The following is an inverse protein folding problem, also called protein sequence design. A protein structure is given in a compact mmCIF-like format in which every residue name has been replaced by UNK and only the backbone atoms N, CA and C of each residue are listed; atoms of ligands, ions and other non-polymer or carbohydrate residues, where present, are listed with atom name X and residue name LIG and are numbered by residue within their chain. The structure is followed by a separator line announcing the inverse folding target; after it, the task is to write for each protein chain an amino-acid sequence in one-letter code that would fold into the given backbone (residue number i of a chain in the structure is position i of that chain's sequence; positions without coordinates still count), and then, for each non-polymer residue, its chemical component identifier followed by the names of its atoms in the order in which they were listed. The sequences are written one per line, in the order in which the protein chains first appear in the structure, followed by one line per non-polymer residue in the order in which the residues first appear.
data_IF_420498328516
#
_entry.id   IF_420498328516
#
_cell.length_a   1.000
_cell.length_b   1.000
_cell.length_c   1.000
_cell.angle_alpha   90.00
_cell.angle_beta   90.00
_cell.angle_gamma   90.00
#
_symmetry.space_group_name_H-M   'P 1'
#
loop_
_entity.id
_entity.type
_entity.pdbx_description
1 polymer ?
#
# COMPACT_ATOMS: atom_id res chain seq x y z
N UNK A 1 7.50 -22.79 5.45
CA UNK A 1 9.12 -22.78 5.60
C UNK A 1 9.42 -21.37 4.50
N UNK A 2 10.18 -20.98 4.58
CA UNK A 2 10.79 -19.49 4.15
C UNK A 2 11.87 -20.01 2.95
N UNK A 3 11.66 -19.97 1.59
CA UNK A 3 12.86 -20.46 1.13
C UNK A 3 13.92 -20.30 1.16
N UNK A 4 14.54 -20.18 2.39
CA UNK A 4 15.63 -19.25 3.31
C UNK A 4 16.00 -18.14 2.93
N UNK A 5 15.19 -16.81 2.78
CA UNK A 5 15.28 -15.85 2.89
C UNK A 5 15.02 -15.08 4.80
N UNK A 6 16.33 -14.76 4.62
CA UNK A 6 16.88 -14.41 6.11
C UNK A 6 15.99 -12.73 6.30
N UNK A 7 15.04 -12.28 5.57
CA UNK A 7 14.96 -10.69 5.43
C UNK A 7 15.17 -9.55 4.72
N UNK A 8 16.61 -10.06 4.56
CA UNK A 8 17.52 -9.01 3.73
C UNK A 8 16.90 -8.54 2.31
N UNK A 9 16.59 -7.34 2.21
CA UNK A 9 15.91 -6.65 0.79
C UNK A 9 17.21 -6.40 -0.02
N UNK A 10 17.52 -7.62 -0.81
CA UNK A 10 19.16 -7.69 -1.99
C UNK A 10 17.95 -7.18 -2.94
N UNK A 11 18.56 -6.89 -4.60
CA UNK A 11 18.05 -7.33 -5.63
C UNK A 11 17.39 -8.54 -5.92
N UNK A 12 18.22 -9.41 -5.41
CA UNK A 12 17.72 -10.59 -5.84
C UNK A 12 16.43 -11.11 -4.96
N UNK A 13 16.55 -10.92 -3.70
CA UNK A 13 15.27 -11.41 -2.92
C UNK A 13 14.12 -10.18 -3.52
N UNK A 14 14.24 -9.07 -4.00
CA UNK A 14 13.43 -8.04 -4.34
C UNK A 14 12.71 -8.78 -5.74
N UNK A 15 13.68 -9.41 -6.67
CA UNK A 15 12.94 -9.74 -7.99
C UNK A 15 12.81 -11.25 -7.74
N UNK A 16 13.04 -12.08 -6.79
CA UNK A 16 12.22 -13.86 -6.51
C UNK A 16 10.72 -12.97 -5.90
N UNK A 17 10.96 -11.62 -4.96
CA UNK A 17 9.66 -11.78 -4.48
C UNK A 17 8.48 -11.20 -5.48
N UNK A 18 8.64 -10.35 -6.32
CA UNK A 18 8.26 -9.85 -7.30
C UNK A 18 7.75 -10.48 -8.27
N UNK A 19 9.01 -11.87 -8.89
CA UNK A 19 8.32 -13.03 -9.67
C UNK A 19 7.34 -14.32 -9.45
N UNK A 20 7.65 -14.44 -7.61
CA UNK A 20 6.85 -15.43 -7.15
C UNK A 20 5.57 -14.12 -6.88
N UNK A 21 5.17 -13.34 -6.72
CA UNK A 21 3.67 -12.36 -6.48
C UNK A 21 2.97 -12.64 -8.30
N UNK A 22 3.89 -12.08 -9.13
CA UNK A 22 3.27 -12.30 -10.06
C UNK A 22 2.95 -13.96 -10.55
N UNK A 23 3.47 -14.52 -10.30
CA UNK A 23 3.63 -16.35 -11.20
C UNK A 23 2.05 -17.17 -9.96
N UNK A 24 1.59 -15.51 -8.71
CA UNK A 24 0.59 -16.21 -7.79
C UNK A 24 -0.80 -15.56 -8.51
N UNK A 25 -0.41 -14.14 -9.19
CA UNK A 25 -1.62 -13.48 -9.46
C UNK A 25 -1.99 -13.87 -11.10
N UNK A 26 -0.68 -14.55 -11.76
CA UNK A 26 -1.36 -15.14 -12.86
C UNK A 26 -1.39 -16.87 -12.94
N UNK A 27 -1.49 -17.02 -11.83
CA UNK A 27 -1.90 -19.03 -11.36
C UNK A 27 -3.65 -18.88 -11.12
N UNK A 28 -3.96 -17.81 -10.05
CA UNK A 28 -5.27 -17.97 -9.67
C UNK A 28 -6.06 -16.36 -8.78
N UNK A 29 -5.10 -15.83 -9.21
CA UNK A 29 -5.25 -13.95 -8.35
C UNK A 29 -5.16 -14.17 -7.00
N UNK A 30 -4.13 -15.25 -6.34
CA UNK A 30 -4.14 -14.81 -4.93
C UNK A 30 -3.81 -13.96 -3.86
N UNK A 31 -3.20 -12.49 -4.72
CA UNK A 31 -2.87 -11.58 -3.99
C UNK A 31 -4.73 -11.00 -3.74
N UNK A 32 -4.96 -10.68 -5.34
CA UNK A 32 -6.53 -9.79 -4.72
C UNK A 32 -7.73 -10.89 -3.87
N UNK A 33 -7.19 -12.02 -4.30
CA UNK A 33 -8.49 -12.84 -3.43
C UNK A 33 -7.95 -12.73 -2.11
N UNK A 34 -6.61 -13.12 -1.76
CA UNK A 34 -6.68 -12.67 -0.16
C UNK A 34 -7.08 -11.13 0.48
N UNK A 35 -6.71 -10.59 -0.10
CA UNK A 35 -7.07 -8.75 0.04
C UNK A 35 -8.75 -8.93 0.24
N UNK A 36 -9.68 -9.68 -0.51
CA UNK A 36 -10.76 -9.43 -0.84
C UNK A 36 -11.16 -10.24 0.77
N UNK A 37 -10.61 -11.50 0.70
CA UNK A 37 -11.38 -12.31 2.01
C UNK A 37 -10.85 -11.58 3.32
N UNK A 38 -9.85 -10.88 3.36
CA UNK A 38 -9.07 -10.23 4.87
C UNK A 38 -10.40 -9.04 4.67
N UNK A 39 -10.93 -8.76 3.77
CA UNK A 39 -11.72 -7.44 3.74
C UNK A 39 -13.04 -8.03 4.66
N UNK A 40 -13.74 -9.18 3.90
CA UNK A 40 -14.91 -9.69 4.51
C UNK A 40 -14.70 -9.91 5.89
N UNK A 41 -13.55 -10.50 6.26
CA UNK A 41 -13.40 -11.11 7.56
C UNK A 41 -13.43 -9.41 8.87
N UNK A 42 -12.94 -8.66 8.34
CA UNK A 42 -12.70 -7.44 8.90
C UNK A 42 -14.43 -6.74 9.10
N UNK A 43 -15.14 -7.32 8.22
CA UNK A 43 -16.34 -6.41 7.59
C UNK A 43 -17.09 -7.52 9.29
N UNK A 44 -17.20 -8.21 9.15
CA UNK A 44 -17.67 -9.19 10.23
C UNK A 44 -17.35 -9.15 11.86
N UNK A 45 -16.37 -7.87 12.37
CA UNK A 45 -15.21 -7.65 13.21
C UNK A 45 -15.51 -6.79 14.05
N UNK A 46 -15.17 -6.40 15.13
CA UNK A 46 -15.31 -5.37 15.89
C UNK A 46 -14.52 -4.01 15.67
N UNK A 47 -13.54 -4.23 14.49
CA UNK A 47 -12.70 -3.60 14.01
C UNK A 47 -12.90 -2.27 13.37
N UNK A 48 -12.39 -1.16 13.77
CA UNK A 48 -12.93 -0.36 12.69
C UNK A 48 -12.44 0.74 12.09
N UNK A 49 -10.81 0.06 11.26
CA UNK A 49 -9.96 0.52 10.67
C UNK A 49 -8.88 -0.94 9.80
N UNK A 50 -8.96 -0.72 8.99
CA UNK A 50 -8.34 -1.52 8.16
C UNK A 50 -7.32 -1.09 7.22
N UNK A 51 -6.23 -1.00 7.25
CA UNK A 51 -5.24 -1.13 6.03
C UNK A 51 -4.68 -2.12 4.98
N UNK A 52 -4.83 -1.03 4.13
CA UNK A 52 -4.16 -2.63 2.91
C UNK A 52 -3.29 -1.51 1.93
N UNK A 53 -2.26 -2.70 1.93
CA UNK A 53 -1.07 -1.82 1.38
C UNK A 53 -0.74 -2.76 -0.03
N UNK A 54 -0.86 -1.81 -1.31
CA UNK A 54 -1.31 -1.82 -2.62
C UNK A 54 -0.32 -0.93 -3.13
N UNK A 55 0.51 -1.25 -4.34
CA UNK A 55 1.50 -0.23 -4.87
C UNK A 55 1.04 -0.77 -6.73
N UNK A 56 0.60 -1.30 -7.02
CA UNK A 56 0.47 -1.34 -8.66
C UNK A 56 -0.95 -0.29 -8.86
N UNK A 57 -1.18 0.29 -9.83
CA UNK A 57 -2.41 1.32 -9.76
C UNK A 57 -3.76 0.49 -10.17
N UNK A 58 -3.53 -0.55 -11.21
CA UNK A 58 -4.39 -1.49 -11.15
C UNK A 58 -5.13 -2.34 -10.39
N UNK A 59 -4.29 -2.99 -9.25
CA UNK A 59 -4.73 -3.36 -8.44
C UNK A 59 -5.34 -2.57 -7.12
N UNK A 60 -4.99 -1.50 -6.96
CA UNK A 60 -5.83 -0.02 -5.96
C UNK A 60 -6.93 0.06 -6.66
N UNK A 61 -7.37 0.22 -8.57
CA UNK A 61 -8.31 0.48 -8.21
C UNK A 61 -9.60 -0.71 -8.73
N UNK A 62 -9.14 -2.13 -8.31
CA UNK A 62 -9.75 -3.19 -8.54
C UNK A 62 -10.02 -3.36 -7.09
N UNK A 63 -9.52 -3.29 -6.04
CA UNK A 63 -9.79 -3.29 -4.62
C UNK A 63 -10.11 -2.26 -4.08
N UNK A 64 -10.52 -1.06 -4.58
CA UNK A 64 -11.16 0.06 -4.41
C UNK A 64 -12.40 -0.34 -4.88
N UNK A 65 -12.64 -0.72 -5.88
CA UNK A 65 -14.00 -1.34 -6.69
C UNK A 65 -14.86 -2.43 -5.94
N UNK A 66 -14.30 -3.51 -5.47
CA UNK A 66 -14.74 -4.43 -4.64
C UNK A 66 -15.01 -3.70 -3.28
N UNK A 67 -14.34 -2.96 -2.45
CA UNK A 67 -14.27 -2.60 -1.07
C UNK A 67 -15.82 -1.51 -1.15
N UNK A 68 -15.57 -0.86 -2.10
CA UNK A 68 -16.85 0.39 -2.24
C UNK A 68 -16.45 2.10 -1.90
N UNK A 69 -17.54 2.56 -1.35
CA UNK A 69 -17.34 4.25 -0.75
C UNK A 69 -17.06 3.78 0.24
N UNK A 70 -16.73 2.60 1.32
CA UNK A 70 -16.22 3.25 2.38
C UNK A 70 -14.63 3.02 2.08
N UNK A 71 -14.50 3.02 1.03
CA UNK A 71 -12.76 2.67 0.93
C UNK A 71 -11.89 3.93 0.46
N UNK A 72 -10.95 4.59 1.15
CA UNK A 72 -10.37 5.63 0.49
C UNK A 72 -9.46 4.97 0.38
N UNK A 73 -8.23 5.73 -0.57
CA UNK A 73 -7.25 5.87 -0.93
C UNK A 73 -5.75 6.95 -0.65
N UNK A 74 -4.70 6.63 -0.15
CA UNK A 74 -3.59 7.06 0.02
C UNK A 74 -2.44 6.85 -0.15
N UNK A 75 -1.87 8.07 -1.01
CA UNK A 75 -0.36 7.90 -1.01
C UNK A 75 0.67 8.97 -0.15
N UNK A 76 1.55 7.83 0.34
CA UNK A 76 2.71 8.36 1.19
C UNK A 76 3.87 8.51 0.71
N UNK A 77 4.43 9.73 0.78
CA UNK A 77 5.61 10.20 -0.01
C UNK A 77 6.60 10.37 1.17
N UNK A 78 7.87 10.28 1.11
CA UNK A 78 9.04 11.22 0.90
C UNK A 78 10.17 11.38 0.44
N UNK A 79 9.62 12.83 -0.01
CA UNK A 79 10.35 13.43 -1.30
C UNK A 79 11.82 13.13 -1.33
N UNK A 80 12.64 13.54 0.10
CA UNK A 80 13.64 13.23 0.08
C UNK A 80 14.78 12.09 0.31
N UNK A 81 13.85 11.02 0.21
CA UNK A 81 14.61 9.38 -0.11
C UNK A 81 14.36 9.19 -1.12
N UNK A 82 12.30 9.77 -1.60
CA UNK A 82 12.70 9.35 -3.63
C UNK A 82 13.64 9.85 -4.23
N UNK A 83 14.22 10.89 -3.77
CA UNK A 83 15.22 11.94 -5.09
C UNK A 83 16.63 10.92 -4.95
N UNK A 84 16.73 10.65 -3.48
CA UNK A 84 18.09 10.07 -3.02
C UNK A 84 18.46 8.08 -3.25
N UNK A 85 17.00 7.75 -4.20
CA UNK A 85 16.88 6.52 -4.23
C UNK A 85 16.52 6.22 -6.11
N UNK A 86 16.24 7.20 -6.73
CA UNK A 86 15.81 7.19 -8.03
C UNK A 86 14.94 6.06 -8.20
N UNK A 87 14.57 5.71 -9.52
CA UNK A 87 13.82 4.79 -9.75
C UNK A 87 15.14 2.76 -9.46
N UNK A 88 13.52 2.16 -9.35
CA UNK A 88 14.09 0.77 -8.61
C UNK A 88 14.13 -0.32 -9.93
N UNK A 89 13.40 -0.15 -10.66
CA UNK A 89 13.03 -0.49 -11.85
C UNK A 89 12.40 -1.85 -12.02
N UNK A 90 11.83 -1.63 -11.13
CA UNK A 90 10.58 -2.61 -10.66
C UNK A 90 8.84 -1.97 -11.36
N UNK A 91 8.04 -1.96 -11.52
CA UNK A 91 6.67 -1.34 -12.28
C UNK A 91 5.61 -1.30 -10.74
N UNK A 92 5.87 -2.28 -9.72
CA UNK A 92 5.19 -2.40 -8.49
C UNK A 92 5.76 -0.89 -7.83
N UNK A 93 6.83 -0.69 -7.77
CA UNK A 93 7.57 0.44 -6.97
C UNK A 93 7.44 1.88 -7.96
N UNK A 94 8.01 1.46 -9.02
CA UNK A 94 8.10 2.75 -9.70
C UNK A 94 6.68 3.64 -10.02
N UNK A 95 5.88 2.64 -10.53
CA UNK A 95 4.63 2.99 -10.82
C UNK A 95 3.16 3.46 -9.83
N UNK A 96 3.94 3.83 -8.43
CA UNK A 96 3.11 3.92 -7.33
C UNK A 96 2.05 4.82 -7.69
N UNK A 97 2.93 6.48 -7.87
CA UNK A 97 2.53 7.42 -7.65
C UNK A 97 1.42 7.84 -9.21
N UNK A 98 1.06 6.85 -10.16
CA UNK A 98 0.59 7.63 -11.42
C UNK A 98 -0.75 6.96 -10.81
N UNK A 99 -0.85 7.17 -9.94
CA UNK A 99 -2.83 6.72 -9.58
C UNK A 99 -3.27 7.57 -8.97
N UNK A 100 -4.77 8.05 -9.13
CA UNK A 100 -5.11 9.60 -8.50
C UNK A 100 -6.14 9.21 -7.03
N UNK A 101 -5.06 9.13 -6.46
CA UNK A 101 -5.42 9.14 -4.84
C UNK A 101 -6.02 10.22 -4.16
N UNK A 102 -6.79 9.74 -3.78
CA UNK A 102 -7.72 10.83 -2.41
C UNK A 102 -7.32 11.80 -1.69
N UNK A 103 -6.21 11.38 -1.14
CA UNK A 103 -5.54 11.79 -0.08
C UNK A 103 -3.85 11.56 -0.56
N UNK A 104 -3.12 12.58 -0.25
CA UNK A 104 -1.49 12.43 -0.59
C UNK A 104 -0.71 12.61 0.85
N UNK A 105 -0.40 11.72 1.78
CA UNK A 105 0.96 12.70 3.40
C UNK A 105 1.79 12.88 2.51
N UNK A 106 2.33 13.54 3.04
CA UNK A 106 4.11 13.94 2.95
C UNK A 106 4.68 13.64 4.02
N UNK A 107 5.43 12.93 3.98
CA UNK A 107 6.34 12.35 5.28
C UNK A 107 7.64 13.33 4.70
N UNK A 108 7.98 14.81 5.27
CA UNK A 108 9.31 15.74 5.07
C UNK A 108 9.68 16.10 6.12
N UNK A 109 8.62 15.76 7.35
CA UNK A 109 9.51 16.18 9.13
C UNK A 109 10.52 15.11 9.42
N UNK A 110 10.89 16.05 10.65
CA UNK A 110 11.69 15.12 11.39
C UNK A 110 10.60 13.93 12.01
N UNK A 111 11.55 12.77 12.67
CA UNK A 111 10.54 11.37 12.82
C UNK A 111 10.02 12.36 14.48
N UNK A 112 10.54 12.71 15.10
CA UNK A 112 9.66 13.32 16.25
C UNK A 112 8.12 14.01 16.24
N UNK A 113 7.96 14.72 14.90
CA UNK A 113 7.21 15.65 14.64
C UNK A 113 5.97 14.74 14.12
N UNK A 114 6.59 13.43 13.12
CA UNK A 114 5.69 12.57 12.76
C UNK A 114 4.07 12.41 13.47
N UNK A 115 4.54 11.84 14.48
CA UNK A 115 3.16 11.16 15.26
C UNK A 115 2.04 12.97 15.18
N UNK A 116 2.37 13.71 15.71
CA UNK A 116 1.02 15.23 15.37
C UNK A 116 1.32 15.39 13.95
N UNK A 117 1.63 15.06 13.14
CA UNK A 117 1.76 15.20 11.57
C UNK A 117 0.26 14.29 11.66
N UNK A 118 0.76 13.05 11.72
CA UNK A 118 0.09 11.80 11.15
C UNK A 118 -1.68 12.20 11.86
N UNK A 119 -1.41 12.36 12.83
CA UNK A 119 -2.81 12.71 14.03
C UNK A 119 -3.72 13.79 13.39
N UNK A 120 -3.47 14.96 12.82
CA UNK A 120 -3.22 16.07 12.64
C UNK A 120 -4.32 15.77 11.05
N UNK A 121 -3.36 15.21 10.57
CA UNK A 121 -3.71 14.29 9.07
C UNK A 121 -5.08 13.83 8.88
N UNK A 122 -5.23 12.54 9.57
CA UNK A 122 -6.33 11.99 10.13
C UNK A 122 -7.52 12.52 10.94
N UNK A 123 -7.14 13.27 11.62
CA UNK A 123 -8.35 14.13 12.05
C UNK A 123 -8.88 15.52 11.03
N UNK A 124 -7.96 15.20 10.24
CA UNK A 124 -8.54 16.70 8.86
C UNK A 124 -9.52 15.69 8.11
N UNK A 125 -9.19 14.50 7.94
CA UNK A 125 -9.70 13.44 6.84
C UNK A 125 -11.09 12.98 7.06
N UNK A 126 -10.89 12.37 8.38
CA UNK A 126 -12.07 11.55 8.96
C UNK A 126 -13.35 12.77 9.15
N UNK A 127 -12.85 14.07 9.77
CA UNK A 127 -14.03 15.28 9.92
C UNK A 127 -14.37 15.46 8.51
N UNK A 128 -13.73 16.05 7.51
CA UNK A 128 -14.10 16.03 6.28
C UNK A 128 -14.83 14.81 5.32
N UNK A 129 -15.06 13.66 5.59
CA UNK A 129 -15.11 12.75 4.82
C UNK A 129 -16.90 12.25 5.25
N UNK A 130 -17.51 13.27 6.18
CA UNK A 130 -19.19 13.40 6.31
C UNK A 130 -19.59 14.16 4.98
#
# INVERSE_FOLDING_TARGET
ESAGWDGVKTPASRRFLSELKQSCTEFNDLPFRYCTEQLAAFRESDEQLMFVHIREPEEIARFREAAGEDCRTLLVTRPAMEQARGALGNRSDDGVSEYAYDRIFVNDGPLGELPDKVHRFFADWLNNAQ
#
